data_IF_718016570668
#
_entry.id   IF_718016570668
#
_cell.length_a   1.000
_cell.length_b   1.000
_cell.length_c   1.000
_cell.angle_alpha   90.00
_cell.angle_beta   90.00
_cell.angle_gamma   90.00
#
_symmetry.space_group_name_H-M   'P 1'
#
loop_
_entity.id
_entity.type
_entity.pdbx_description
1 polymer ?
#
# COMPACT_ATOMS: atom_id res chain seq x y z
N UNK A 1 24.36 10.00 -24.53
CA UNK A 1 23.23 9.34 -23.81
C UNK A 1 22.14 10.11 -24.20
N UNK A 2 21.13 9.88 -24.98
CA UNK A 2 19.70 10.88 -24.89
C UNK A 2 18.89 10.85 -23.32
N UNK A 3 18.82 12.18 -22.68
CA UNK A 3 18.05 12.08 -21.73
C UNK A 3 16.69 11.85 -22.08
N UNK A 4 16.32 10.55 -21.91
CA UNK A 4 14.44 10.12 -22.08
C UNK A 4 14.09 11.07 -20.92
N UNK A 5 13.14 12.28 -21.93
CA UNK A 5 12.55 13.54 -21.15
C UNK A 5 11.12 12.24 -20.77
N UNK A 6 10.88 12.32 -19.64
CA UNK A 6 9.43 11.94 -19.19
C UNK A 6 8.75 13.25 -19.75
N UNK A 7 7.24 12.49 -20.30
CA UNK A 7 6.47 12.78 -21.07
C UNK A 7 5.18 12.78 -20.08
N UNK A 8 4.24 13.96 -20.29
CA UNK A 8 3.33 13.31 -19.24
C UNK A 8 2.29 12.33 -20.12
N UNK A 9 2.19 12.19 -21.05
CA UNK A 9 1.64 10.79 -22.18
C UNK A 9 2.21 9.52 -21.61
N UNK A 10 3.43 9.90 -20.97
CA UNK A 10 4.18 8.24 -20.56
C UNK A 10 3.79 7.95 -19.32
N UNK A 11 3.69 9.05 -18.27
CA UNK A 11 2.76 8.96 -16.84
C UNK A 11 1.14 8.76 -16.99
N UNK A 12 0.65 9.01 -17.80
CA UNK A 12 -0.65 9.40 -17.80
C UNK A 12 -1.16 7.65 -18.10
N UNK A 13 -0.19 6.84 -19.46
CA UNK A 13 -0.28 5.30 -20.03
C UNK A 13 -0.13 4.50 -18.60
N UNK A 14 0.54 4.52 -17.37
CA UNK A 14 0.52 4.03 -16.53
C UNK A 14 -1.13 3.82 -15.16
N UNK A 15 -1.23 4.95 -15.37
CA UNK A 15 -2.50 5.02 -14.61
C UNK A 15 -3.42 4.24 -14.87
N UNK A 16 -4.60 3.65 -14.09
CA UNK A 16 -5.80 2.77 -14.48
C UNK A 16 -6.44 3.19 -14.81
N UNK A 17 -7.24 5.09 -14.16
CA UNK A 17 -7.91 5.72 -14.67
C UNK A 17 -7.04 6.57 -15.57
N UNK A 18 -7.61 6.88 -17.09
CA UNK A 18 -7.14 7.96 -17.76
C UNK A 18 -7.56 9.18 -18.12
N UNK A 19 -9.13 8.78 -17.99
CA UNK A 19 -10.20 9.77 -17.06
C UNK A 19 -10.94 9.33 -16.00
N UNK A 20 -10.89 10.36 -14.86
CA UNK A 20 -11.75 10.20 -13.94
C UNK A 20 -13.64 10.08 -14.35
N UNK A 21 -14.48 9.34 -13.89
CA UNK A 21 -15.90 9.50 -14.28
C UNK A 21 -16.37 10.63 -13.62
N UNK A 22 -16.93 11.39 -14.97
CA UNK A 22 -17.99 12.52 -15.34
C UNK A 22 -18.83 12.68 -13.88
N UNK A 23 -19.11 13.61 -13.32
CA UNK A 23 -20.19 14.35 -12.44
C UNK A 23 -20.79 15.12 -12.93
N UNK A 24 -21.80 15.48 -13.28
CA UNK A 24 -22.48 16.33 -13.74
C UNK A 24 -23.60 16.96 -12.64
N UNK A 25 -23.84 18.38 -12.06
CA UNK A 25 -24.68 19.18 -11.17
C UNK A 25 -23.43 19.29 -9.91
N UNK A 26 -24.41 19.36 -8.57
CA UNK A 26 -23.53 19.38 -7.46
C UNK A 26 -23.17 17.33 -7.22
N UNK A 27 -21.78 17.89 -6.91
CA UNK A 27 -21.39 16.18 -6.35
C UNK A 27 -21.98 16.00 -5.00
N UNK A 28 -22.01 14.76 -4.93
CA UNK A 28 -22.39 14.15 -3.70
C UNK A 28 -21.17 13.48 -3.12
N UNK A 29 -21.32 13.04 -1.44
CA UNK A 29 -20.57 12.43 -0.83
C UNK A 29 -20.37 10.91 -1.77
N UNK A 30 -21.10 10.22 -2.41
CA UNK A 30 -20.59 9.16 -2.78
C UNK A 30 -20.14 9.13 -4.25
N UNK A 31 -20.36 10.12 -4.88
CA UNK A 31 -19.63 10.91 -6.20
C UNK A 31 -17.73 10.92 -5.92
N UNK A 32 -17.47 11.68 -4.34
CA UNK A 32 -16.36 12.28 -4.17
C UNK A 32 -16.22 10.51 -3.41
N UNK A 33 -16.58 10.02 -2.92
CA UNK A 33 -15.79 8.62 -2.62
C UNK A 33 -15.35 7.94 -3.97
N UNK A 34 -16.11 7.66 -5.01
CA UNK A 34 -15.87 6.81 -6.02
C UNK A 34 -14.91 7.61 -6.70
N UNK A 35 -14.66 9.35 -6.95
CA UNK A 35 -13.41 9.37 -7.41
C UNK A 35 -12.51 9.49 -6.51
N UNK A 36 -12.42 9.84 -5.42
CA UNK A 36 -10.99 9.88 -4.47
C UNK A 36 -10.48 8.28 -4.72
N UNK A 37 -11.11 6.78 -5.04
CA UNK A 37 -10.72 6.21 -5.44
C UNK A 37 -10.25 5.63 -6.57
N UNK A 38 -10.82 6.16 -7.40
CA UNK A 38 -9.95 6.54 -8.82
C UNK A 38 -8.56 7.08 -8.51
N UNK A 39 -8.68 8.49 -8.39
CA UNK A 39 -7.71 8.97 -7.57
C UNK A 39 -6.54 8.64 -6.67
N UNK A 40 -7.08 7.25 -5.80
CA UNK A 40 -6.26 6.88 -5.08
C UNK A 40 -5.10 5.75 -6.29
N UNK A 41 -6.14 5.09 -7.05
CA UNK A 41 -5.87 3.46 -7.99
C UNK A 41 -4.83 4.78 -8.95
N UNK A 42 -4.45 5.94 -9.43
CA UNK A 42 -3.86 6.38 -10.54
C UNK A 42 -2.59 7.13 -9.58
N UNK A 43 -2.75 7.57 -8.73
CA UNK A 43 -1.38 7.71 -7.72
C UNK A 43 -0.59 6.60 -7.16
N UNK A 44 -1.37 5.43 -6.95
CA UNK A 44 -0.69 4.23 -6.72
C UNK A 44 0.24 3.64 -7.52
N UNK A 45 -0.34 3.88 -8.76
CA UNK A 45 0.21 3.46 -10.01
C UNK A 45 1.74 4.33 -10.25
N UNK A 46 1.56 5.09 -9.94
CA UNK A 46 3.21 6.14 -10.09
C UNK A 46 4.12 5.82 -9.65
N UNK A 47 5.23 5.21 -10.40
CA UNK A 47 6.11 4.57 -9.70
C UNK A 47 7.02 5.40 -8.54
N UNK A 48 7.54 5.53 -7.78
CA UNK A 48 8.61 6.37 -7.32
C UNK A 48 9.52 5.44 -6.38
N UNK A 49 10.77 6.24 -6.14
CA UNK A 49 11.81 5.61 -5.73
C UNK A 49 11.45 5.10 -3.79
N UNK A 50 12.24 4.58 -3.18
CA UNK A 50 11.71 4.18 -1.89
C UNK A 50 12.30 4.91 -1.07
N UNK A 51 12.32 6.30 -1.12
CA UNK A 51 12.89 7.12 -0.51
C UNK A 51 11.91 8.30 -0.31
N UNK A 52 10.59 8.12 -1.60
CA UNK A 52 9.73 9.02 -1.64
C UNK A 52 8.42 8.08 -1.76
N UNK A 53 7.59 8.36 -1.07
CA UNK A 53 6.06 7.28 -1.26
C UNK A 53 6.04 6.58 -0.26
N UNK A 54 7.47 5.82 -0.02
CA UNK A 54 7.31 4.46 0.85
C UNK A 54 6.67 3.22 0.20
N UNK A 55 6.73 3.46 -1.70
CA UNK A 55 6.67 2.27 -2.06
C UNK A 55 4.40 2.55 -2.33
N UNK A 56 4.14 3.35 -2.06
CA UNK A 56 2.62 3.48 -2.52
C UNK A 56 2.17 4.88 -3.29
N UNK A 57 3.46 4.75 -4.23
CA UNK A 57 3.44 6.09 -5.13
C UNK A 57 3.54 7.63 -4.64
N UNK A 58 2.34 7.98 -5.33
CA UNK A 58 1.74 9.75 -4.53
C UNK A 58 0.71 9.77 -3.87
N UNK A 59 0.57 8.47 -3.53
CA UNK A 59 -0.50 8.03 -2.84
C UNK A 59 -0.94 9.09 -0.87
N UNK A 60 0.17 9.45 -0.10
CA UNK A 60 0.20 10.53 0.88
C UNK A 60 -0.33 11.92 0.52
N UNK A 61 -0.47 12.12 -1.55
CA UNK A 61 -0.70 13.48 -1.71
C UNK A 61 -2.43 13.63 -0.87
N UNK A 62 -2.49 13.04 -0.97
CA UNK A 62 -4.19 12.75 -0.83
C UNK A 62 -4.50 12.40 0.37
N UNK A 63 -3.97 11.49 0.97
CA UNK A 63 -4.37 11.46 2.30
C UNK A 63 -3.73 11.92 3.34
N UNK A 64 -4.35 12.22 4.42
CA UNK A 64 -4.03 12.79 5.91
C UNK A 64 -2.92 11.81 6.50
N UNK A 65 -2.04 12.17 7.13
CA UNK A 65 -0.57 11.93 7.07
C UNK A 65 -0.39 10.61 8.40
N UNK A 66 -1.74 11.17 9.65
CA UNK A 66 -1.76 10.14 10.43
C UNK A 66 -2.43 8.91 9.71
N UNK A 67 -3.60 9.02 9.06
CA UNK A 67 -4.20 7.79 8.31
C UNK A 67 -3.53 6.96 7.46
N UNK A 68 -2.35 7.97 6.26
CA UNK A 68 -1.49 7.11 5.79
C UNK A 68 -0.41 6.27 6.86
N UNK A 69 0.01 7.07 7.77
CA UNK A 69 0.84 6.53 8.92
C UNK A 69 0.16 5.39 9.14
N UNK A 70 -0.84 5.15 9.58
CA UNK A 70 -1.77 4.11 10.32
C UNK A 70 -1.11 3.29 9.73
N UNK A 71 -2.15 3.54 8.09
CA UNK A 71 -2.59 2.28 6.82
C UNK A 71 -0.68 1.50 6.14
N UNK A 72 0.36 2.55 6.41
CA UNK A 72 1.43 2.00 5.46
C UNK A 72 2.13 1.79 6.77
N UNK A 73 2.41 2.05 8.29
CA UNK A 73 3.29 2.10 9.16
C UNK A 73 4.61 2.69 8.99
N UNK A 74 4.86 3.58 7.84
CA UNK A 74 6.25 4.74 8.09
C UNK A 74 4.97 6.02 7.57
N UNK A 75 5.12 7.27 8.31
CA UNK A 75 4.95 8.32 7.50
C UNK A 75 5.05 8.53 6.20
N UNK A 76 4.47 9.31 5.27
CA UNK A 76 4.66 9.82 3.88
C UNK A 76 5.63 10.90 3.99
N UNK A 77 6.48 10.04 2.61
CA UNK A 77 7.81 11.45 2.57
C UNK A 77 7.13 11.39 1.28
N UNK A 78 7.13 13.27 1.04
CA UNK A 78 6.52 13.11 -0.15
C UNK A 78 7.94 13.73 -1.32
N UNK A 79 7.48 13.48 -2.29
CA UNK A 79 8.61 14.32 -3.48
C UNK A 79 8.96 15.55 -2.86
N UNK A 80 10.13 15.96 -3.55
CA UNK A 80 10.88 17.18 -3.35
C UNK A 80 9.84 18.57 -3.31
N UNK A 81 9.85 19.79 -2.97
CA UNK A 81 8.56 20.47 -3.60
C UNK A 81 9.76 21.35 -4.53
N UNK A 82 11.32 21.48 -4.70
CA UNK A 82 12.09 22.24 -6.28
C UNK A 82 12.61 21.02 -7.04
N UNK A 83 12.91 21.19 -7.58
CA UNK A 83 13.95 20.09 -8.76
C UNK A 83 15.39 19.67 -7.77
N UNK A 84 15.62 18.53 -7.41
CA UNK A 84 16.55 17.55 -7.65
C UNK A 84 18.12 18.68 -7.85
N UNK A 85 18.77 19.32 -7.16
CA UNK A 85 20.47 19.21 -7.41
C UNK A 85 21.43 18.87 -6.71
N UNK A 86 22.28 19.31 -7.82
CA UNK A 86 23.68 18.85 -7.55
C UNK A 86 24.24 18.75 -6.49
N UNK A 87 24.70 17.75 -5.59
CA UNK A 87 24.86 17.92 -4.35
C UNK A 87 26.56 18.50 -4.45
N UNK A 88 26.70 19.41 -3.50
CA UNK A 88 27.78 20.23 -3.07
C UNK A 88 29.25 18.94 -2.49
N UNK A 89 30.10 18.89 -3.72
CA UNK A 89 30.84 17.58 -2.91
C UNK A 89 31.97 18.50 -2.73
N UNK A 90 32.37 18.16 -1.46
CA UNK A 90 34.03 18.54 -0.84
C UNK A 90 35.02 18.62 -2.18
N UNK A 91 36.02 19.24 -1.75
CA UNK A 91 37.02 19.32 -2.44
C UNK A 91 38.10 18.23 -2.72
N UNK A 92 37.77 17.07 -2.01
CA UNK A 92 38.56 15.82 -2.12
C UNK A 92 37.72 14.78 -2.94
N UNK A 93 36.95 15.11 -3.59
CA UNK A 93 35.64 14.01 -3.71
C UNK A 93 36.45 13.72 -5.29
N UNK A 94 35.94 12.26 -5.40
CA UNK A 94 36.84 11.29 -6.59
C UNK A 94 36.45 11.57 -7.96
N UNK A 95 37.05 11.28 -9.33
CA UNK A 95 35.64 11.51 -10.36
C UNK A 95 34.45 10.31 -10.15
N UNK A 96 34.81 8.87 -9.47
CA UNK A 96 34.07 8.25 -9.38
C UNK A 96 32.61 8.60 -8.33
N UNK A 97 33.12 9.07 -7.45
CA UNK A 97 31.81 9.66 -6.40
C UNK A 97 31.07 10.76 -7.06
N UNK A 98 31.66 11.72 -8.39
CA UNK A 98 31.19 12.59 -8.98
C UNK A 98 30.65 12.10 -9.95
N UNK A 99 30.78 10.80 -10.82
CA UNK A 99 29.77 10.17 -11.43
C UNK A 99 28.53 10.00 -10.65
N UNK A 100 28.75 9.07 -10.00
CA UNK A 100 27.72 8.59 -8.97
C UNK A 100 26.25 9.58 -8.56
N UNK A 101 27.16 10.54 -8.09
CA UNK A 101 26.14 11.70 -7.71
C UNK A 101 24.96 12.23 -9.52
N UNK A 102 26.09 12.42 -10.18
CA UNK A 102 25.37 12.49 -11.19
C UNK A 102 24.18 11.54 -12.12
N UNK A 103 24.90 10.64 -11.89
CA UNK A 103 23.55 8.85 -12.28
C UNK A 103 22.52 9.25 -11.32
N UNK A 104 22.54 9.56 -9.63
CA UNK A 104 21.87 9.97 -8.76
C UNK A 104 21.11 10.97 -8.79
N UNK A 105 21.19 12.41 -9.48
CA UNK A 105 21.08 13.51 -9.82
C UNK A 105 19.88 13.16 -10.79
N UNK A 106 20.67 12.50 -11.96
CA UNK A 106 19.57 12.30 -12.98
C UNK A 106 18.40 11.34 -13.23
N UNK A 107 18.82 10.39 -12.01
CA UNK A 107 17.36 9.52 -11.17
C UNK A 107 16.66 10.03 -10.80
N UNK A 108 16.53 10.51 -9.81
CA UNK A 108 16.13 12.20 -8.77
C UNK A 108 15.22 12.95 -9.56
N UNK A 109 15.62 13.64 -10.53
CA UNK A 109 14.94 14.57 -11.81
C UNK A 109 14.22 13.66 -12.37
N UNK A 110 14.13 12.62 -12.75
CA UNK A 110 13.23 12.03 -13.39
C UNK A 110 12.11 11.64 -12.82
N UNK A 111 12.26 11.13 -11.46
CA UNK A 111 11.38 10.67 -10.19
C UNK A 111 10.68 11.71 -10.26
N UNK A 112 11.58 13.49 -9.74
CA UNK A 112 10.41 14.48 -9.77
C UNK A 112 9.63 15.07 -10.78
N UNK A 113 10.13 15.14 -11.83
CA UNK A 113 9.34 15.39 -13.27
C UNK A 113 8.33 14.24 -13.24
N UNK A 114 8.19 13.14 -12.96
CA UNK A 114 7.23 12.47 -13.14
C UNK A 114 6.09 12.44 -11.97
N UNK A 115 6.56 12.78 -10.98
CA UNK A 115 6.11 13.34 -9.35
C UNK A 115 4.76 14.61 -9.70
N UNK A 116 5.64 15.58 -10.67
CA UNK A 116 4.85 17.02 -10.75
C UNK A 116 3.76 17.01 -12.29
N UNK A 117 4.34 15.93 -13.46
CA UNK A 117 3.11 15.38 -14.45
C UNK A 117 2.15 15.03 -13.52
N UNK A 118 2.41 13.98 -12.93
CA UNK A 118 1.13 13.29 -12.00
C UNK A 118 0.32 14.03 -11.13
N UNK A 119 0.75 14.56 -10.36
CA UNK A 119 -0.42 15.70 -9.66
C UNK A 119 -0.78 16.34 -10.80
N UNK A 120 -0.24 17.23 -11.92
CA UNK A 120 -0.87 17.59 -12.90
C UNK A 120 -1.73 17.18 -13.58
N UNK A 121 -1.74 16.01 -13.91
CA UNK A 121 -2.85 15.34 -14.54
C UNK A 121 -3.60 15.00 -13.67
N UNK A 122 -3.87 14.53 -12.43
CA UNK A 122 -4.86 14.61 -11.69
C UNK A 122 -5.81 15.24 -11.16
N UNK A 123 -5.26 17.06 -11.36
CA UNK A 123 -5.57 18.14 -11.36
C UNK A 123 -6.50 18.66 -12.30
N UNK A 124 -5.74 18.05 -13.67
CA UNK A 124 -6.49 18.11 -14.79
C UNK A 124 -8.14 17.30 -15.15
N UNK A 125 -7.17 16.26 -14.88
CA UNK A 125 -8.62 14.75 -14.78
C UNK A 125 -9.49 15.00 -13.63
N UNK A 126 -9.79 16.45 -12.53
CA UNK A 126 -10.54 16.85 -11.48
C UNK A 126 -11.47 17.62 -12.26
N UNK A 127 -10.58 18.47 -13.09
CA UNK A 127 -11.18 19.94 -14.19
C UNK A 127 -12.41 19.08 -14.83
N UNK A 128 -11.78 18.25 -15.66
CA UNK A 128 -12.45 17.40 -16.57
C UNK A 128 -13.56 16.77 -15.76
N UNK A 129 -13.63 16.31 -14.67
CA UNK A 129 -14.54 15.38 -14.18
C UNK A 129 -15.84 15.96 -13.54
N UNK A 130 -15.54 17.21 -13.36
CA UNK A 130 -16.85 18.30 -12.44
C UNK A 130 -17.42 19.55 -13.40
N UNK A 131 -18.73 19.80 -13.17
CA UNK A 131 -18.45 21.29 -13.88
C UNK A 131 -17.76 22.75 -13.09
N UNK A 132 -17.71 23.86 -13.96
CA UNK A 132 -16.86 24.67 -13.59
C UNK A 132 -17.34 25.38 -12.12
N UNK A 133 -18.20 25.36 -12.09
CA UNK A 133 -18.93 25.99 -10.94
C UNK A 133 -18.59 25.64 -9.11
N UNK A 134 -17.94 24.05 -9.48
CA UNK A 134 -18.06 23.05 -8.29
C UNK A 134 -16.14 23.73 -8.01
N UNK A 135 -15.46 23.98 -8.86
CA UNK A 135 -14.19 24.63 -8.23
C UNK A 135 -13.98 26.11 -8.67
N UNK A 136 -14.98 27.40 -8.91
CA UNK A 136 -14.40 28.62 -9.99
C UNK A 136 -13.83 29.36 -8.40
N UNK A 137 -13.91 28.89 -6.97
CA UNK A 137 -13.60 29.29 -6.20
C UNK A 137 -12.27 29.27 -5.82
N UNK A 138 -11.81 28.26 -6.42
CA UNK A 138 -10.60 27.80 -6.92
C UNK A 138 -9.54 28.18 -7.48
N UNK A 139 -10.12 29.02 -8.82
CA UNK A 139 -9.62 29.42 -10.04
C UNK A 139 -9.22 30.69 -9.70
N UNK A 140 -7.85 31.08 -9.45
CA UNK A 140 -7.06 32.09 -9.71
C UNK A 140 -7.42 32.80 -11.54
N UNK A 141 -7.66 34.30 -11.02
CA UNK A 141 -7.34 34.67 -12.69
C UNK A 141 -6.48 34.81 -12.92
N UNK A 142 -5.70 34.72 -12.73
CA UNK A 142 -4.21 35.12 -13.14
C UNK A 142 -3.15 33.50 -13.35
N UNK A 143 -3.77 32.62 -12.43
CA UNK A 143 -2.75 31.30 -12.54
C UNK A 143 -3.61 30.28 -12.93
N UNK A 144 -5.49 30.54 -12.70
CA UNK A 144 -5.85 29.23 -12.73
C UNK A 144 -5.96 28.33 -11.45
N UNK A 145 -5.92 27.17 -12.01
CA UNK A 145 -5.68 26.23 -10.58
C UNK A 145 -3.67 25.81 -10.65
N UNK A 146 -3.11 26.52 -11.13
CA UNK A 146 -1.75 26.11 -11.17
C UNK A 146 -0.93 25.54 -10.08
N UNK A 147 -1.31 26.83 -9.17
CA UNK A 147 -1.19 25.83 -7.49
C UNK A 147 -1.57 25.30 -6.57
N UNK A 148 -3.21 25.00 -6.92
CA UNK A 148 -3.96 23.79 -6.38
C UNK A 148 -3.29 22.77 -6.30
N UNK A 149 -3.32 21.99 -5.12
CA UNK A 149 -2.94 20.25 -4.65
C UNK A 149 -4.17 20.13 -5.22
N UNK A 150 -4.11 18.37 -5.13
CA UNK A 150 -4.80 17.46 -5.27
C UNK A 150 -5.73 17.40 -4.09
N UNK A 151 -4.87 17.75 -2.57
CA UNK A 151 -5.86 17.55 -1.25
C UNK A 151 -6.81 18.99 -1.35
N UNK A 152 -6.04 19.80 -1.62
CA UNK A 152 -6.92 21.43 -1.39
C UNK A 152 -7.96 21.23 -2.43
N UNK A 153 -8.12 20.81 -3.47
CA UNK A 153 -9.36 20.33 -4.60
C UNK A 153 -10.06 19.80 -3.96
N UNK A 154 -9.67 18.17 -3.59
CA UNK A 154 -10.75 17.29 -2.63
C UNK A 154 -11.42 17.34 -1.43
N UNK A 155 -10.71 18.93 -0.86
CA UNK A 155 -11.23 19.20 0.40
C UNK A 155 -11.94 20.04 -0.09
N UNK A 156 -11.91 21.21 -0.45
CA UNK A 156 -12.79 21.89 -1.35
C UNK A 156 -14.27 21.62 -1.64
N UNK A 157 -14.04 20.41 -2.15
CA UNK A 157 -15.57 19.67 -3.15
C UNK A 157 -16.08 19.17 -2.14
N UNK A 158 -15.12 18.60 -0.73
CA UNK A 158 -15.76 18.35 0.18
C UNK A 158 -16.62 18.71 1.19
N UNK A 159 -15.93 19.98 1.74
CA UNK A 159 -16.17 21.04 2.48
C UNK A 159 -18.09 21.83 1.78
N UNK A 160 -17.53 22.41 0.73
CA UNK A 160 -18.75 22.78 0.21
C UNK A 160 -20.14 22.29 -0.57
N UNK A 161 -20.08 21.31 -1.13
CA UNK A 161 -20.69 19.89 -1.66
C UNK A 161 -20.55 18.91 -1.17
N UNK A 162 -20.10 17.88 -1.05
CA UNK A 162 -19.72 16.87 -0.76
C UNK A 162 -20.58 16.40 0.86
N UNK A 163 -20.52 17.65 1.18
CA UNK A 163 -20.83 17.32 3.21
C UNK A 163 -22.18 15.67 3.24
N UNK A 164 -21.89 15.15 4.12
CA UNK A 164 -22.72 14.15 4.33
C UNK A 164 -24.20 15.20 5.49
N UNK A 165 -24.85 14.79 4.57
CA UNK A 165 -26.46 15.66 5.31
C UNK A 165 -26.97 14.86 6.57
N UNK A 166 -27.59 15.22 7.84
CA UNK A 166 -28.47 14.33 8.60
C UNK A 166 -29.51 13.38 7.79
N UNK A 167 -30.11 13.85 6.69
CA UNK A 167 -31.06 12.74 5.81
C UNK A 167 -30.42 11.88 5.21
N UNK A 168 -29.01 12.10 4.99
CA UNK A 168 -28.41 10.39 4.43
C UNK A 168 -28.24 10.15 5.19
N UNK A 169 -27.76 10.20 6.69
CA UNK A 169 -27.48 9.43 7.40
C UNK A 169 -28.41 8.69 8.48
N UNK A 170 -29.52 9.43 8.50
CA UNK A 170 -30.69 8.74 8.89
C UNK A 170 -30.97 7.50 8.20
N UNK A 171 -31.12 7.91 6.36
CA UNK A 171 -31.58 7.07 5.31
C UNK A 171 -30.36 5.22 5.57
N UNK A 172 -29.16 6.21 5.78
CA UNK A 172 -28.10 4.82 6.28
C UNK A 172 -28.67 4.15 7.21
N UNK A 173 -28.56 4.50 8.41
CA UNK A 173 -29.53 3.82 9.63
C UNK A 173 -30.75 2.90 9.05
N UNK A 174 -31.79 3.55 8.26
CA UNK A 174 -32.71 2.73 7.69
C UNK A 174 -32.15 1.45 6.89
N UNK A 175 -31.27 1.57 5.99
CA UNK A 175 -30.99 0.44 5.12
C UNK A 175 -30.00 -0.78 6.14
N UNK A 176 -29.25 0.13 6.63
CA UNK A 176 -29.07 -0.61 8.31
C UNK A 176 -29.87 -1.98 9.13
N UNK A 177 -31.23 -1.11 9.09
CA UNK A 177 -31.79 -1.44 10.31
C UNK A 177 -32.65 -2.57 9.19
N UNK A 178 -32.91 -2.37 8.12
CA UNK A 178 -33.46 -4.03 6.94
C UNK A 178 -32.89 -4.85 7.18
N UNK A 179 -34.14 -5.88 6.81
CA UNK A 179 -34.06 -7.25 7.50
C UNK A 179 -32.78 -8.01 6.48
N UNK A 180 -33.01 -9.09 6.43
CA UNK A 180 -32.33 -9.89 5.20
C UNK A 180 -33.52 -10.06 4.38
N UNK A 181 -33.38 -9.50 2.81
CA UNK A 181 -34.26 -9.57 1.64
C UNK A 181 -34.07 -11.45 1.24
N UNK A 182 -35.01 -12.06 1.03
CA UNK A 182 -35.16 -13.35 0.82
C UNK A 182 -34.56 -13.53 -0.46
N UNK A 183 -34.31 -12.86 -1.28
CA UNK A 183 -33.81 -12.83 -2.89
C UNK A 183 -32.12 -12.57 -3.05
N UNK A 184 -31.82 -12.04 -1.84
CA UNK A 184 -30.34 -11.80 -1.57
C UNK A 184 -29.65 -12.37 -0.96
N UNK A 185 -28.34 -12.91 -1.14
CA UNK A 185 -27.62 -13.76 -0.60
C UNK A 185 -27.15 -13.26 0.89
N UNK A 186 -26.63 -14.24 1.97
CA UNK A 186 -25.80 -13.64 2.92
C UNK A 186 -24.62 -13.15 2.65
N UNK A 187 -24.43 -12.94 1.66
CA UNK A 187 -23.05 -12.26 1.47
C UNK A 187 -23.08 -10.87 1.31
N UNK A 188 -24.00 -10.89 0.01
CA UNK A 188 -24.66 -9.36 -0.06
C UNK A 188 -25.47 -8.38 1.16
N UNK A 189 -26.15 -9.14 1.84
CA UNK A 189 -26.42 -8.95 3.34
C UNK A 189 -25.57 -8.35 3.87
N UNK A 190 -24.22 -9.16 3.77
CA UNK A 190 -23.38 -8.96 4.73
C UNK A 190 -22.26 -7.37 4.33
N UNK A 191 -22.17 -7.21 3.02
CA UNK A 191 -21.37 -6.31 2.11
C UNK A 191 -22.72 -5.20 2.05
N UNK A 192 -23.72 -5.23 2.32
CA UNK A 192 -24.67 -4.14 2.78
C UNK A 192 -24.19 -3.43 4.13
N UNK A 193 -24.25 -4.49 5.44
CA UNK A 193 -24.04 -3.76 6.28
C UNK A 193 -22.76 -3.05 6.75
N UNK A 194 -21.78 -3.94 5.79
CA UNK A 194 -20.29 -3.30 5.84
C UNK A 194 -20.18 -1.75 5.36
N UNK A 195 -20.62 -1.76 4.00
CA UNK A 195 -21.16 -0.64 3.33
C UNK A 195 -21.73 0.89 4.44
N UNK A 196 -23.02 0.17 4.95
CA UNK A 196 -23.24 1.11 6.13
C UNK A 196 -22.75 1.50 7.24
N UNK A 197 -21.99 0.61 7.73
CA UNK A 197 -20.99 0.87 8.72
C UNK A 197 -20.17 1.90 8.49
N UNK A 198 -18.74 1.23 6.95
CA UNK A 198 -18.45 2.54 6.16
C UNK A 198 -18.90 4.09 6.12
N UNK A 199 -20.06 4.22 5.47
CA UNK A 199 -20.43 5.37 5.61
C UNK A 199 -20.84 5.93 7.07
N UNK A 200 -20.78 5.28 7.81
CA UNK A 200 -21.51 5.78 9.24
C UNK A 200 -20.19 6.15 10.03
N UNK A 201 -19.12 5.50 9.68
CA UNK A 201 -17.62 6.15 10.06
C UNK A 201 -17.08 7.30 9.14
N UNK A 202 -17.66 7.21 7.98
CA UNK A 202 -17.23 8.47 7.62
C UNK A 202 -18.09 9.72 8.04
N UNK A 203 -19.38 9.40 8.30
CA UNK A 203 -20.28 10.53 8.62
C UNK A 203 -19.95 11.16 10.29
N UNK A 204 -18.91 10.22 10.88
CA UNK A 204 -18.60 9.93 12.08
C UNK A 204 -19.69 9.75 13.02
N UNK A 205 -20.40 9.22 12.75
CA UNK A 205 -21.73 8.66 13.36
C UNK A 205 -21.29 6.60 13.16
N UNK A 206 -20.20 6.48 14.72
CA UNK A 206 -19.98 5.12 14.40
C UNK A 206 -21.04 3.69 14.65
N UNK A 207 -20.95 3.14 13.87
CA UNK A 207 -21.77 1.45 14.23
C UNK A 207 -20.53 0.41 14.76
N UNK A 208 -20.84 0.93 16.02
CA UNK A 208 -19.85 -0.59 16.54
C UNK A 208 -20.29 -2.00 16.07
N UNK A 209 -18.91 -2.76 16.30
CA UNK A 209 -18.98 -4.19 15.39
C UNK A 209 -19.92 -4.69 16.06
N UNK A 210 -20.51 -4.57 17.26
CA UNK A 210 -21.36 -5.10 18.16
C UNK A 210 -22.85 -5.08 17.62
N UNK A 211 -22.68 -3.89 17.72
CA UNK A 211 -24.09 -3.20 16.81
C UNK A 211 -23.98 -4.44 15.46
N UNK A 212 -23.27 -4.31 14.85
CA UNK A 212 -23.12 -4.94 13.32
C UNK A 212 -24.11 -6.54 13.96
N UNK A 213 -22.78 -7.07 14.90
CA UNK A 213 -23.38 -8.62 15.07
C UNK A 213 -25.14 -8.75 15.37
N UNK A 214 -25.29 -8.05 16.37
CA UNK A 214 -26.22 -7.81 17.30
C UNK A 214 -27.68 -7.47 16.60
N UNK A 215 -27.19 -6.76 15.61
CA UNK A 215 -28.37 -6.49 14.59
C UNK A 215 -28.36 -7.94 13.64
N UNK A 216 -27.65 -8.44 12.84
CA UNK A 216 -27.38 -8.92 12.27
C UNK A 216 -27.83 -10.55 12.72
N UNK A 217 -27.61 -10.46 13.98
CA UNK A 217 -28.37 -11.97 14.41
C UNK A 217 -29.83 -11.78 14.50
N UNK A 218 -30.04 -11.02 14.80
CA UNK A 218 -31.41 -10.33 14.68
C UNK A 218 -32.34 -10.66 13.49
N UNK A 219 -31.24 -10.24 12.19
CA UNK A 219 -31.97 -10.55 11.08
C UNK A 219 -32.16 -11.74 10.54
N UNK A 220 -31.00 -12.30 10.53
CA UNK A 220 -30.79 -13.70 10.71
C UNK A 220 -32.11 -14.73 11.28
N UNK A 221 -31.72 -14.68 12.26
CA UNK A 221 -33.10 -15.65 13.50
C UNK A 221 -34.63 -14.85 12.94
N UNK A 222 -34.73 -13.36 12.56
CA UNK A 222 -36.26 -13.41 11.58
C UNK A 222 -36.66 -14.21 10.62
N UNK A 223 -35.80 -14.62 9.64
CA UNK A 223 -35.81 -15.45 8.61
C UNK A 223 -36.51 -16.49 8.63
N UNK A 224 -36.50 -16.70 10.91
CA UNK A 224 -37.10 -18.60 10.48
C UNK A 224 -36.43 -19.23 10.47
N UNK A 225 -36.81 -20.52 11.22
CA UNK A 225 -35.93 -21.59 11.21
C UNK A 225 -34.46 -21.52 11.49
N UNK A 226 -34.28 -20.87 12.17
CA UNK A 226 -32.83 -20.85 12.73
C UNK A 226 -32.55 -20.87 14.30
N UNK A 227 -32.82 -21.79 14.88
CA UNK A 227 -33.22 -22.13 16.23
C UNK A 227 -32.16 -22.52 16.40
N UNK A 228 -31.70 -23.63 15.98
CA UNK A 228 -30.30 -24.74 16.66
C UNK A 228 -29.45 -23.69 16.35
N UNK A 229 -28.90 -22.67 14.77
CA UNK A 229 -27.91 -21.70 14.96
C UNK A 229 -27.84 -21.03 15.82
N UNK A 230 -28.98 -20.18 15.91
CA UNK A 230 -29.04 -19.16 17.44
C UNK A 230 -28.50 -19.84 18.89
N UNK A 231 -29.17 -21.35 18.87
CA UNK A 231 -28.23 -22.26 20.33
C UNK A 231 -27.13 -22.04 20.01
N UNK A 232 -26.37 -22.43 18.82
CA UNK A 232 -24.97 -22.85 18.93
C UNK A 232 -24.17 -20.99 18.96
N UNK A 233 -24.96 -20.07 18.13
CA UNK A 233 -24.28 -18.74 18.47
C UNK A 233 -24.40 -17.86 19.61
N UNK A 234 -25.57 -18.40 20.50
CA UNK A 234 -25.47 -17.98 22.40
C UNK A 234 -24.35 -18.95 23.19
N UNK A 235 -23.85 -19.78 22.72
CA UNK A 235 -22.63 -20.28 23.74
C UNK A 235 -21.31 -20.00 23.30
N UNK A 236 -21.25 -19.18 22.06
CA UNK A 236 -19.79 -18.42 21.76
C UNK A 236 -19.84 -17.27 22.50
N UNK A 237 -18.46 -17.41 23.05
CA UNK A 237 -18.23 -16.54 24.07
C UNK A 237 -18.28 -14.46 23.93
N UNK A 238 -18.34 -13.92 24.49
CA UNK A 238 -18.70 -12.85 24.20
C UNK A 238 -17.16 -11.75 23.15
N UNK A 239 -16.52 -12.22 23.44
CA UNK A 239 -15.24 -11.79 23.14
C UNK A 239 -14.74 -12.47 21.51
N UNK A 240 -15.43 -13.86 21.62
CA UNK A 240 -15.27 -14.70 19.80
C UNK A 240 -16.44 -13.89 19.24
N UNK A 241 -17.36 -13.06 19.47
CA UNK A 241 -18.76 -12.59 19.14
C UNK A 241 -18.17 -11.32 18.09
N UNK A 242 -16.98 -11.55 16.71
CA UNK A 242 -16.72 -10.89 16.07
C UNK A 242 -17.58 -10.77 14.67
N UNK A 243 -17.53 -9.66 13.95
CA UNK A 243 -18.51 -9.68 12.35
C UNK A 243 -17.63 -10.83 11.87
N UNK A 244 -16.71 -11.09 11.82
CA UNK A 244 -15.74 -11.77 11.10
C UNK A 244 -16.77 -13.32 11.27
N UNK A 245 -16.85 -13.70 12.44
CA UNK A 245 -17.27 -14.69 13.11
C UNK A 245 -18.87 -15.08 13.37
N UNK A 246 -19.63 -13.96 12.73
CA UNK A 246 -20.72 -13.92 12.61
C UNK A 246 -21.48 -14.17 11.26
N UNK A 247 -20.20 -13.99 10.24
CA UNK A 247 -20.12 -14.20 8.64
C UNK A 247 -19.97 -15.48 8.38
N UNK A 248 -19.23 -16.63 8.84
CA UNK A 248 -18.70 -17.70 9.39
C UNK A 248 -20.20 -18.39 9.90
N UNK A 249 -20.40 -18.45 10.55
CA UNK A 249 -21.01 -18.85 11.60
C UNK A 249 -22.60 -18.88 10.36
N UNK A 250 -23.14 -18.09 10.53
CA UNK A 250 -24.80 -17.91 9.91
C UNK A 250 -24.81 -18.14 8.19
N UNK A 251 -23.36 -18.13 7.53
CA UNK A 251 -23.12 -18.61 6.38
C UNK A 251 -23.51 -20.19 6.30
N UNK A 252 -22.96 -21.12 7.06
CA UNK A 252 -22.88 -22.23 7.12
C UNK A 252 -24.38 -22.34 7.47
N UNK A 253 -24.84 -22.30 8.22
CA UNK A 253 -26.49 -22.11 8.79
C UNK A 253 -27.26 -21.99 7.78
N UNK A 254 -27.42 -20.87 7.08
CA UNK A 254 -27.79 -20.68 6.08
C UNK A 254 -27.82 -21.74 4.75
N UNK A 255 -26.49 -22.02 4.50
CA UNK A 255 -26.35 -23.61 3.99
C UNK A 255 -26.68 -24.76 4.29
N UNK A 256 -26.88 -24.97 5.26
CA UNK A 256 -27.51 -26.05 5.69
C UNK A 256 -29.19 -26.34 5.69
N UNK A 257 -29.41 -24.74 5.99
CA UNK A 257 -31.42 -24.85 5.51
C UNK A 257 -31.62 -24.92 4.50
N UNK A 258 -30.51 -24.53 3.63
CA UNK A 258 -31.10 -24.72 2.08
C UNK A 258 -31.24 -26.07 1.52
N UNK A 259 -29.86 -26.97 2.24
CA UNK A 259 -29.67 -28.26 2.01
C UNK A 259 -31.31 -29.21 2.87
N UNK A 260 -31.54 -28.80 3.83
CA UNK A 260 -32.54 -29.19 4.52
C UNK A 260 -33.91 -29.34 3.99
N UNK A 261 -34.04 -27.77 3.30
CA UNK A 261 -35.45 -27.53 2.39
C UNK A 261 -35.13 -28.29 0.74
N UNK A 262 -34.06 -28.81 0.36
CA UNK A 262 -34.04 -29.52 -0.76
C UNK A 262 -34.43 -31.01 -0.29
N UNK A 263 -33.90 -31.37 0.75
CA UNK A 263 -34.06 -32.59 1.26
C UNK A 263 -35.79 -33.16 1.58
N UNK A 264 -36.07 -32.36 2.27
CA UNK A 264 -37.56 -31.93 2.86
C UNK A 264 -38.70 -32.05 1.54
N UNK A 265 -38.08 -30.91 0.87
CA UNK A 265 -39.39 -30.53 -0.26
C UNK A 265 -40.36 -30.01 0.46
N UNK A 266 -40.20 -29.28 1.35
CA UNK A 266 -41.34 -28.74 2.30
C UNK A 266 -40.95 -27.11 2.35
N UNK A 267 -41.38 -26.45 1.24
CA UNK A 267 -41.81 -24.72 0.51
C UNK A 267 -41.55 -23.93 2.18
N UNK A 268 -40.60 -23.59 2.78
CA UNK A 268 -40.50 -22.73 4.12
C UNK A 268 -41.24 -21.20 3.29
N UNK A 269 -42.17 -20.88 4.66
CA UNK A 269 -43.19 -19.95 4.49
C UNK A 269 -41.89 -18.76 4.54
N UNK A 270 -41.96 -17.80 3.19
CA UNK A 270 -40.87 -17.05 2.78
C UNK A 270 -40.08 -16.95 1.75
N UNK A 271 -40.08 -18.27 1.31
CA UNK A 271 -39.38 -18.38 0.16
C UNK A 271 -40.00 -19.27 -1.18
N UNK A 272 -41.34 -18.88 -0.63
CA UNK A 272 -42.24 -19.46 -1.99
C UNK A 272 -42.25 -18.91 -3.11
N UNK A 273 -41.12 -18.12 -4.00
CA UNK A 273 -40.81 -17.58 -5.45
C UNK A 273 -39.48 -18.19 -5.43
N UNK A 274 -39.10 -18.98 -4.82
CA UNK A 274 -37.38 -19.27 -4.88
C UNK A 274 -37.60 -20.80 -6.55
N UNK A 275 -38.87 -21.29 -6.27
CA UNK A 275 -39.43 -22.46 -7.33
C UNK A 275 -39.03 -22.10 -8.77
N UNK A 276 -38.99 -20.08 -8.94
CA UNK A 276 -38.91 -19.94 -10.33
C UNK A 276 -37.14 -19.59 -10.37
N UNK A 277 -36.24 -19.61 -9.53
CA UNK A 277 -35.33 -19.08 -9.17
C UNK A 277 -34.30 -20.10 -9.58
N UNK A 278 -34.86 -21.71 -9.66
CA UNK A 278 -33.33 -22.27 -10.06
C UNK A 278 -32.86 -22.14 -11.74
N UNK A 279 -33.58 -21.60 -12.38
CA UNK A 279 -32.50 -20.81 -13.31
C UNK A 279 -32.17 -19.03 -12.98
N UNK A 280 -32.83 -18.17 -12.21
CA UNK A 280 -32.37 -17.06 -11.85
C UNK A 280 -31.27 -17.68 -11.25
N UNK A 281 -30.55 -18.43 -9.72
CA UNK A 281 -29.09 -18.55 -8.94
C UNK A 281 -28.70 -19.93 -9.91
N UNK A 282 -28.91 -20.53 -11.37
CA UNK A 282 -27.86 -20.75 -11.89
C UNK A 282 -27.71 -19.85 -13.14
N UNK A 283 -28.15 -18.60 -13.12
CA UNK A 283 -27.96 -18.10 -14.51
C UNK A 283 -26.66 -16.87 -13.23
N UNK A 284 -27.37 -16.28 -12.08
CA UNK A 284 -26.48 -15.56 -10.66
C UNK A 284 -25.34 -16.42 -10.52
N UNK A 285 -25.11 -17.61 -10.23
CA UNK A 285 -23.96 -18.40 -10.32
C UNK A 285 -23.27 -18.58 -11.74
N UNK A 286 -24.02 -18.69 -12.61
CA UNK A 286 -22.95 -18.47 -14.34
C UNK A 286 -22.41 -17.11 -14.07
N UNK A 287 -23.10 -16.04 -14.10
CA UNK A 287 -22.42 -14.25 -13.70
C UNK A 287 -21.56 -14.27 -12.44
N UNK A 288 -21.64 -14.88 -11.52
CA UNK A 288 -20.62 -14.66 -10.49
C UNK A 288 -19.40 -15.86 -10.52
N UNK A 289 -19.37 -16.94 -11.71
CA UNK A 289 -18.54 -17.75 -12.29
C UNK A 289 -17.59 -17.24 -13.19
N UNK A 290 -18.50 -16.07 -14.27
CA UNK A 290 -18.18 -15.39 -15.30
C UNK A 290 -17.30 -14.30 -14.87
N UNK A 291 -17.74 -13.40 -13.82
CA UNK A 291 -17.26 -12.62 -12.54
C UNK A 291 -16.50 -13.15 -12.27
N UNK A 292 -16.04 -13.82 -11.32
CA UNK A 292 -14.80 -14.68 -10.69
C UNK A 292 -13.85 -14.88 -11.99
N UNK A 293 -14.53 -15.50 -12.93
CA UNK A 293 -13.39 -15.92 -14.36
C UNK A 293 -12.72 -14.29 -15.02
N UNK A 294 -13.70 -13.47 -15.07
CA UNK A 294 -13.15 -12.09 -15.49
C UNK A 294 -11.87 -11.29 -14.78
N UNK A 295 -12.52 -11.36 -13.49
CA UNK A 295 -11.21 -10.99 -12.64
C UNK A 295 -9.99 -11.79 -11.90
N UNK A 296 -10.59 -13.26 -12.67
CA UNK A 296 -9.03 -14.03 -12.65
C UNK A 296 -8.49 -13.36 -14.26
N UNK A 297 -8.85 -13.27 -15.10
CA UNK A 297 -8.34 -13.12 -16.29
C UNK A 297 -7.39 -11.83 -16.22
N UNK A 298 -8.45 -10.79 -15.70
CA UNK A 298 -7.86 -9.31 -15.32
C UNK A 298 -6.34 -9.72 -13.98
N UNK A 299 -6.75 -10.58 -12.88
CA UNK A 299 -5.14 -10.80 -12.55
C UNK A 299 -4.47 -11.42 -13.06
N UNK A 300 -4.33 -12.93 -14.01
CA UNK A 300 -3.49 -12.83 -14.97
C UNK A 300 -2.99 -12.41 -16.00
N UNK A 301 -3.91 -11.17 -16.56
CA UNK A 301 -2.98 -10.21 -17.13
C UNK A 301 -2.12 -9.06 -16.68
N UNK A 302 -2.60 -8.61 -15.49
CA UNK A 302 -1.63 -7.84 -14.58
C UNK A 302 -0.43 -9.12 -14.11
N UNK A 303 -0.43 -10.15 -13.87
CA UNK A 303 0.51 -10.87 -13.79
C UNK A 303 1.58 -10.96 -14.69
N UNK A 304 0.84 -11.33 -15.81
CA UNK A 304 1.72 -11.29 -17.20
C UNK A 304 2.25 -10.27 -17.28
N UNK A 305 1.45 -9.03 -17.06
CA UNK A 305 2.40 -7.64 -17.33
C UNK A 305 3.21 -7.61 -16.28
N UNK A 306 3.45 -7.52 -14.76
CA UNK A 306 4.34 -8.16 -14.28
C UNK A 306 5.65 -8.50 -14.42
N UNK A 307 5.59 -9.85 -14.76
CA UNK A 307 6.15 -10.90 -15.23
C UNK A 307 6.82 -10.20 -16.76
N UNK A 308 5.97 -9.37 -17.67
CA UNK A 308 6.93 -9.03 -18.85
C UNK A 308 7.79 -7.58 -18.25
N UNK A 309 6.91 -6.79 -17.20
CA UNK A 309 8.07 -5.51 -16.89
C UNK A 309 9.54 -5.98 -15.68
N UNK A 310 9.49 -7.22 -15.45
CA UNK A 310 10.29 -8.34 -14.24
C UNK A 310 11.23 -8.54 -15.25
N UNK A 311 10.86 -9.25 -16.46
CA UNK A 311 12.15 -9.72 -17.42
C UNK A 311 12.94 -8.48 -18.21
N UNK A 312 11.87 -7.23 -18.39
CA UNK A 312 12.93 -6.18 -19.30
C UNK A 312 13.87 -6.01 -17.61
N UNK A 313 13.41 -5.38 -16.74
CA UNK A 313 14.30 -5.05 -15.60
C UNK A 313 15.45 -5.57 -15.44
N UNK A 314 15.08 -7.12 -15.75
CA UNK A 314 16.31 -8.58 -15.38
C UNK A 314 17.29 -8.43 -16.40
N UNK A 315 16.62 -8.15 -17.49
CA UNK A 315 17.21 -7.84 -18.80
C UNK A 315 18.30 -6.40 -18.99
N UNK A 316 18.00 -5.16 -18.14
CA UNK A 316 18.52 -4.06 -18.19
C UNK A 316 19.65 -4.58 -16.64
N UNK A 317 19.34 -5.18 -15.87
CA UNK A 317 20.19 -5.39 -14.79
C UNK A 317 21.64 -6.15 -15.22
N UNK A 318 20.94 -7.30 -15.81
CA UNK A 318 22.16 -8.32 -16.48
C UNK A 318 22.80 -7.48 -17.72
N UNK A 319 22.69 -6.13 -18.57
CA UNK A 319 23.56 -5.35 -19.10
C UNK A 319 24.48 -4.76 -18.42
N UNK A 320 23.67 -3.80 -17.29
CA UNK A 320 24.49 -3.45 -16.25
C UNK A 320 25.58 -3.98 -15.95
N UNK A 321 25.15 -4.83 -15.13
CA UNK A 321 26.46 -5.96 -14.38
C UNK A 321 27.42 -6.75 -15.61
N UNK A 322 27.01 -6.38 -16.90
CA UNK A 322 28.20 -6.85 -17.89
C UNK A 322 29.20 -5.63 -18.22
N UNK A 323 28.15 -4.76 -18.41
CA UNK A 323 28.94 -3.32 -18.49
C UNK A 323 29.94 -2.33 -17.10
N UNK A 324 29.43 -2.70 -16.16
CA UNK A 324 29.98 -2.77 -14.61
C UNK A 324 31.19 -3.30 -14.63
N UNK A 325 31.49 -5.13 -15.11
CA UNK A 325 32.17 -6.53 -15.15
C UNK A 325 33.30 -6.32 -16.12
N UNK A 326 32.88 -5.11 -17.27
CA UNK A 326 33.50 -4.82 -18.24
C UNK A 326 34.96 -3.42 -17.65
N UNK A 327 34.32 -2.64 -17.23
CA UNK A 327 34.80 -1.70 -16.48
C UNK A 327 35.65 -1.86 -15.23
N UNK A 328 35.37 -2.96 -14.45
CA UNK A 328 35.87 -3.76 -13.20
C UNK A 328 37.32 -4.47 -14.35
N UNK A 329 36.86 -5.19 -15.20
CA UNK A 329 38.17 -5.74 -16.22
C UNK A 329 39.29 -4.66 -16.62
N UNK A 330 38.65 -3.57 -16.77
CA UNK A 330 39.98 -2.48 -17.85
C UNK A 330 40.27 -1.91 -16.52
N UNK A 331 39.64 -1.73 -15.32
CA UNK A 331 40.24 -1.11 -14.67
C UNK A 331 41.53 -1.80 -13.76
N UNK A 332 41.33 -3.23 -13.76
CA UNK A 332 42.24 -4.33 -13.13
C UNK A 332 43.27 -4.56 -14.03
N UNK A 333 43.30 -4.40 -15.59
CA UNK A 333 44.20 -4.09 -16.96
C UNK A 333 45.06 -2.91 -16.79
N UNK A 334 44.78 -1.71 -16.40
CA UNK A 334 45.27 -0.53 -16.37
C UNK A 334 46.21 -0.60 -15.43
N UNK A 335 45.93 -1.86 -14.03
CA UNK A 335 47.15 -1.53 -12.72
C UNK A 335 47.64 -2.28 -12.83
N UNK A 336 48.65 -2.77 -13.90
CA UNK A 336 49.77 -3.67 -13.97
C UNK A 336 50.97 -2.65 -14.70
N UNK A 337 51.02 -1.05 -15.03
CA UNK A 337 52.32 -0.74 -14.94
C UNK A 337 52.63 0.41 -13.82
N UNK A 338 52.14 0.22 -13.00
CA UNK A 338 52.78 1.41 -11.75
C UNK A 338 53.35 0.06 -10.72
N UNK A 339 54.31 -0.16 -10.41
CA UNK A 339 54.94 -1.18 -9.31
C UNK A 339 55.13 0.14 -8.47
N UNK A 340 54.27 0.71 -7.54
CA UNK A 340 55.06 1.56 -6.21
C UNK A 340 56.44 0.72 -5.11
N UNK A 341 57.26 1.02 -5.31
CA UNK A 341 58.27 0.87 -4.27
C UNK A 341 57.53 0.34 -2.85
N UNK A 342 57.90 -0.50 -2.07
CA UNK A 342 57.66 -1.03 -0.79
C UNK A 342 57.66 -0.14 0.31
N UNK A 343 56.96 0.58 0.21
CA UNK A 343 56.96 1.52 1.71
C UNK A 343 56.12 0.38 2.37
N UNK A 344 57.44 -0.39 3.06
CA UNK A 344 57.04 -1.22 4.66
C UNK A 344 56.02 -0.45 5.83
N UNK A 345 54.36 -0.20 5.18
CA UNK A 345 53.85 0.55 6.34
C UNK A 345 53.75 -1.19 7.10
N UNK A 346 54.39 -0.86 8.97
CA UNK A 346 54.35 -1.53 9.68
C UNK A 346 52.89 -2.26 9.77
N UNK A 347 52.98 -3.44 9.93
CA UNK A 347 51.93 -4.46 10.25
C UNK A 347 51.33 -3.91 11.38
N UNK A 348 50.18 -3.16 11.63
CA UNK A 348 49.84 -3.05 12.70
C UNK A 348 49.31 -4.37 13.81
N UNK A 349 49.82 -4.12 15.30
CA UNK A 349 49.80 -5.36 16.27
C UNK A 349 48.36 -5.72 16.30
N UNK A 350 47.79 -6.74 15.20
CA UNK A 350 46.51 -7.19 15.14
C UNK A 350 46.24 -8.68 15.60
N UNK A 351 45.39 -8.91 16.73
CA UNK A 351 44.96 -10.14 17.56
C UNK A 351 44.25 -10.68 16.88
N UNK A 352 45.37 -11.83 15.98
CA UNK A 352 44.10 -12.68 15.30
C UNK A 352 43.07 -13.44 16.13
N UNK A 353 43.25 -13.67 17.03
CA UNK A 353 42.41 -14.54 17.88
C UNK A 353 41.51 -13.81 18.70
N UNK A 354 41.51 -12.36 18.64
CA UNK A 354 41.02 -11.37 18.98
C UNK A 354 39.11 -10.90 18.95
N UNK A 355 38.62 -10.67 19.54
CA UNK A 355 37.07 -10.36 19.47
C UNK A 355 36.61 -9.46 20.33
N UNK A 356 36.28 -8.68 19.53
CA UNK A 356 35.13 -7.37 20.59
C UNK A 356 33.84 -7.15 20.47
N UNK A 357 32.60 -7.64 21.10
CA UNK A 357 31.65 -7.46 20.55
C UNK A 357 31.24 -6.33 19.44
N UNK A 358 31.62 -5.20 19.94
CA UNK A 358 31.33 -3.92 19.26
C UNK A 358 31.91 -3.90 18.04
N UNK A 359 32.88 -4.65 17.56
CA UNK A 359 33.71 -4.63 16.44
C UNK A 359 34.02 -5.72 15.86
N UNK A 360 33.64 -6.23 16.54
CA UNK A 360 33.72 -8.14 15.80
C UNK A 360 35.05 -8.22 15.68
N UNK A 361 35.63 -9.70 15.21
CA UNK A 361 36.68 -10.01 14.71
C UNK A 361 38.24 -9.44 14.17
N UNK A 362 39.24 -9.72 14.90
CA UNK A 362 40.23 -8.96 14.45
C UNK A 362 40.45 -7.78 15.03
N UNK A 363 40.97 -7.33 16.02
CA UNK A 363 40.62 -6.03 17.14
C UNK A 363 42.55 -6.02 17.07
N UNK A 364 42.56 -5.47 17.55
CA UNK A 364 44.12 -4.49 17.98
C UNK A 364 44.39 -5.19 19.07
N UNK A 365 45.89 -5.40 19.33
CA UNK A 365 46.05 -6.79 20.18
C UNK A 365 46.09 -5.47 21.90
N UNK A 366 45.46 -6.59 22.69
CA UNK A 366 44.71 -5.67 23.99
C UNK A 366 43.81 -5.32 23.92
N UNK A 367 42.55 -5.15 22.50
CA UNK A 367 41.67 -5.00 22.77
C UNK A 367 40.52 -6.18 22.83
N UNK A 368 39.37 -5.78 23.49
CA UNK A 368 38.35 -6.63 23.98
C UNK A 368 37.28 -5.81 24.26
N UNK A 369 35.89 -7.15 23.89
CA UNK A 369 34.58 -6.16 24.98
C UNK A 369 34.96 -5.51 25.76
N UNK A 370 35.47 -5.94 27.26
CA UNK A 370 36.00 -5.50 28.24
C UNK A 370 36.69 -3.79 28.63
N UNK A 371 37.81 -3.85 27.21
CA UNK A 371 38.31 -2.82 27.15
C UNK A 371 37.66 -1.72 26.08
N UNK A 372 36.54 -2.42 25.90
CA UNK A 372 36.31 -1.46 24.35
C UNK A 372 35.88 0.15 24.92
N UNK A 373 36.10 1.21 24.49
CA UNK A 373 35.50 2.34 24.28
C UNK A 373 34.39 2.32 23.90
N UNK A 374 33.87 2.47 23.02
CA UNK A 374 32.49 2.42 22.45
C UNK A 374 31.94 1.29 23.26
N UNK A 375 31.99 0.21 23.78
CA UNK A 375 31.17 -0.68 24.46
C UNK A 375 31.06 -0.20 25.80
N UNK A 376 31.63 0.62 26.89
CA UNK A 376 32.18 1.07 28.32
C UNK A 376 30.43 2.44 27.96
N UNK A 377 30.26 2.52 26.65
CA UNK A 377 29.26 3.82 26.75
C UNK A 377 27.66 3.33 26.15
N UNK A 378 27.86 2.23 25.82
CA UNK A 378 26.67 1.09 25.64
C UNK A 378 25.82 1.09 26.98
N UNK A 379 24.72 1.17 26.45
CA UNK A 379 23.40 0.66 27.87
C UNK A 379 23.77 -0.98 27.89
N UNK A 380 23.76 -2.12 26.83
CA UNK A 380 23.82 -3.14 27.44
C UNK A 380 25.42 -3.46 27.60
N UNK A 381 26.52 -3.06 28.25
CA UNK A 381 27.98 -3.15 28.55
C UNK A 381 28.12 -4.35 29.74
N UNK A 382 27.61 -4.13 30.69
CA UNK A 382 27.42 -4.84 31.67
C UNK A 382 27.29 -6.65 30.78
N UNK A 383 25.95 -6.25 30.21
CA UNK A 383 25.69 -7.95 29.47
C UNK A 383 27.03 -8.65 28.45
N UNK A 384 27.50 -7.69 27.85
CA UNK A 384 28.09 -8.13 26.81
C UNK A 384 29.93 -7.93 27.26
N UNK A 385 30.29 -7.38 28.42
CA UNK A 385 31.70 -7.20 28.44
C UNK A 385 33.01 -8.26 28.29
N UNK A 386 32.15 -9.17 28.95
CA UNK A 386 33.18 -10.62 28.66
C UNK A 386 33.24 -11.57 27.80
N UNK A 387 32.23 -10.89 26.24
CA UNK A 387 32.25 -12.04 24.88
C UNK A 387 33.40 -12.47 24.71
N UNK A 388 33.48 -13.19 24.57
CA UNK A 388 35.07 -13.89 23.73
C UNK A 388 34.43 -14.11 22.07
N UNK A 389 35.27 -14.75 21.28
CA UNK A 389 34.96 -15.47 19.97
C UNK A 389 34.27 -16.81 20.36
N UNK A 390 33.65 -16.76 19.90
CA UNK A 390 32.52 -18.06 19.98
C UNK A 390 30.88 -17.72 20.62
N UNK A 391 31.02 -17.31 21.57
CA UNK A 391 29.84 -16.67 22.17
C UNK A 391 29.31 -15.54 22.23
N UNK A 392 29.50 -15.20 20.41
CA UNK A 392 29.26 -13.70 19.41
C UNK A 392 27.65 -13.69 19.49
N UNK A 393 26.64 -14.25 20.27
CA UNK A 393 25.20 -13.88 19.92
C UNK A 393 24.79 -12.68 19.71
N UNK A 394 24.49 -12.10 18.90
CA UNK A 394 23.97 -11.20 18.47
C UNK A 394 24.85 -9.76 18.90
N UNK A 395 26.31 -10.23 18.68
CA UNK A 395 27.63 -9.05 18.54
C UNK A 395 27.68 -8.82 17.00
N UNK A 396 29.02 -8.14 17.42
CA UNK A 396 29.08 -7.39 15.41
C UNK A 396 30.10 -8.72 15.06
N UNK A 397 30.06 -9.05 13.81
CA UNK A 397 30.47 -10.72 12.85
C UNK A 397 31.51 -10.16 11.89
N UNK A 398 31.71 -8.74 12.36
CA UNK A 398 32.51 -7.98 11.18
C UNK A 398 33.87 -9.03 11.02
N UNK A 399 34.50 -8.75 9.89
CA UNK A 399 35.88 -9.38 9.62
C UNK A 399 35.98 -11.29 10.14
N UNK A 400 34.74 -11.60 10.28
CA UNK A 400 34.45 -12.83 10.56
C UNK A 400 35.36 -13.98 9.96
N UNK A 401 35.69 -13.82 8.56
CA UNK A 401 36.15 -14.71 7.58
C UNK A 401 37.69 -14.14 7.63
N UNK A 402 38.07 -13.29 8.29
CA UNK A 402 39.28 -13.38 8.04
C UNK A 402 40.35 -13.95 8.95
N UNK A 403 41.48 -14.65 7.60
CA UNK A 403 42.37 -15.76 8.28
C UNK A 403 41.68 -17.33 8.11
N UNK A 404 40.98 -17.54 7.80
CA UNK A 404 40.55 -18.56 6.96
C UNK A 404 41.50 -18.97 5.62
#
# INVERSE_FOLDING_TARGET
MASSTISRESVLAVMPFQNLDTISGEPSYADMKRIRKQINANLIAVTMPDDWGRGKGLLGEIQDDAVFLTRNGAAYNPPPAAPPSYPVMGPGATAAQREEARAVLAINTKFWAQAQHAKRIIVNQMQEAFEPFVYAELDDPDEGLANVTIRAFIAHIMDNFATISQTEIDDNLIKFNQGIDPSCTLAEYSRKQELCQEFASDAEVEIAESTMVTTGTKHAVATGGMEEAWKIWKRVPMAGRTWAAWKVHWTAAFQEKRELVKLTGTAFNGMANQATDQNIMYVGALDNLANAALQKNETVEQLTRAIEILTATNASQQADIKRLTTLVSTFSSNKQTHQPTAATTEKANWDKEGYCFWHGYKVKEGHSSLTCAKGKKSADYEQHKHAKRGDEQGGCTWNANWGH
#
